data_IF_979287439258
#
_entry.id   IF_979287439258
#
_cell.length_a   1.000
_cell.length_b   1.000
_cell.length_c   1.000
_cell.angle_alpha   90.00
_cell.angle_beta   90.00
_cell.angle_gamma   90.00
#
_symmetry.space_group_name_H-M   'P 1'
#
loop_
_entity.id
_entity.type
_entity.pdbx_description
1 polymer ?
#
# COMPACT_ATOMS: atom_id res chain seq x y z
N UNK A 1 -3.26 9.80 6.22
CA UNK A 1 -1.96 9.01 5.91
C UNK A 1 -1.73 7.19 5.04
N UNK A 2 -2.22 6.60 5.42
CA UNK A 2 -2.15 5.11 4.48
C UNK A 2 -2.76 5.30 3.14
N UNK A 3 -3.89 5.81 2.80
CA UNK A 3 -4.14 6.02 1.66
C UNK A 3 -3.38 6.60 0.74
N UNK A 4 -2.67 7.87 1.38
CA UNK A 4 -1.85 8.59 0.18
C UNK A 4 -0.19 8.10 0.30
N UNK A 5 -0.06 6.82 1.04
CA UNK A 5 0.77 6.53 1.07
C UNK A 5 0.73 5.07 -0.67
N UNK A 6 -0.23 4.66 -0.01
CA UNK A 6 -0.33 3.78 -1.23
C UNK A 6 -0.43 3.99 -2.28
N UNK A 7 -1.71 5.42 -2.69
CA UNK A 7 -1.48 6.61 -4.41
C UNK A 7 -0.12 6.81 -4.45
N UNK A 8 1.07 6.83 -3.48
CA UNK A 8 2.19 7.58 -3.91
C UNK A 8 3.33 5.90 -4.73
N UNK A 9 2.88 5.12 -3.51
CA UNK A 9 3.48 3.49 -4.36
C UNK A 9 2.39 2.91 -5.38
N UNK A 10 1.61 3.47 -6.44
CA UNK A 10 1.13 2.75 -6.91
C UNK A 10 1.56 3.96 -8.55
N UNK A 11 1.73 5.35 -8.11
CA UNK A 11 2.78 5.60 -9.19
C UNK A 11 3.85 5.69 -9.63
N UNK A 12 4.69 5.63 -7.95
CA UNK A 12 6.26 5.37 -8.06
C UNK A 12 7.33 4.18 -8.45
N UNK A 13 6.05 3.09 -7.93
CA UNK A 13 6.57 1.60 -8.05
C UNK A 13 8.00 1.10 -7.77
N UNK A 14 8.45 1.91 -6.90
CA UNK A 14 9.84 1.51 -5.82
C UNK A 14 9.50 0.86 -5.16
N UNK A 15 10.66 0.27 -4.20
CA UNK A 15 10.97 -0.60 -3.04
C UNK A 15 10.78 0.40 -1.84
N UNK A 16 11.41 1.35 -2.21
CA UNK A 16 11.66 2.30 -0.85
C UNK A 16 9.85 2.88 -0.60
N UNK A 17 8.95 3.00 -2.11
CA UNK A 17 7.48 3.49 -1.71
C UNK A 17 6.76 2.03 -1.24
N UNK A 18 6.93 1.05 -1.68
CA UNK A 18 6.30 0.21 -1.51
C UNK A 18 6.58 -0.07 0.29
N UNK A 19 7.39 0.06 0.98
CA UNK A 19 7.59 -0.60 2.41
C UNK A 19 6.94 0.37 3.15
N UNK A 20 6.84 1.88 2.54
CA UNK A 20 6.25 2.71 2.99
C UNK A 20 4.50 2.83 3.15
N UNK A 21 4.35 2.06 2.42
CA UNK A 21 2.68 2.00 1.68
C UNK A 21 2.41 0.95 2.81
N UNK A 22 3.12 -0.07 2.99
CA UNK A 22 3.20 -1.77 3.91
C UNK A 22 2.63 -1.12 5.24
N UNK A 23 3.90 -0.63 5.63
CA UNK A 23 3.76 -0.14 6.87
C UNK A 23 2.72 0.97 7.34
N UNK A 24 2.43 1.87 6.96
CA UNK A 24 1.10 2.56 6.88
C UNK A 24 0.17 1.76 7.06
N UNK A 25 -0.66 0.93 6.21
CA UNK A 25 -1.56 -0.42 6.02
C UNK A 25 -1.64 -1.07 7.01
N UNK A 26 -0.41 -1.81 7.81
CA UNK A 26 -0.35 -2.39 8.79
C UNK A 26 -0.82 -1.63 10.17
N UNK A 27 -0.25 0.00 10.02
CA UNK A 27 -0.24 0.62 11.50
C UNK A 27 -2.15 0.79 11.54
N UNK A 28 -3.22 0.71 10.26
CA UNK A 28 -4.35 0.97 10.37
C UNK A 28 -5.37 0.00 11.47
N UNK A 29 -5.87 0.60 12.09
CA UNK A 29 -6.55 0.17 13.81
C UNK A 29 -7.61 -0.91 13.23
N UNK A 30 -7.75 -2.05 13.90
CA UNK A 30 -8.89 -3.04 13.74
C UNK A 30 -10.33 -2.41 13.42
N UNK A 31 -10.25 -1.51 13.78
CA UNK A 31 -11.93 -0.76 13.74
C UNK A 31 -12.13 -0.79 11.95
N UNK A 32 -11.15 0.04 11.40
CA UNK A 32 -11.03 0.19 9.73
C UNK A 32 -10.65 -1.44 9.07
N UNK A 33 -10.60 -2.67 9.39
CA UNK A 33 -10.64 -3.56 8.79
C UNK A 33 -10.65 -3.62 7.13
N UNK A 34 -11.90 -3.26 6.79
CA UNK A 34 -12.31 -3.14 5.56
C UNK A 34 -11.38 -2.21 4.44
N UNK A 35 -11.22 -1.26 5.04
CA UNK A 35 -10.62 0.15 4.38
C UNK A 35 -9.24 -0.69 4.38
N UNK A 36 -8.53 -0.95 5.79
CA UNK A 36 -7.63 -1.87 5.68
C UNK A 36 -7.31 -2.88 4.59
N UNK A 37 -8.30 -3.87 4.18
CA UNK A 37 -8.46 -4.80 3.44
C UNK A 37 -8.06 -4.26 1.82
N UNK A 38 -8.87 -3.17 1.47
CA UNK A 38 -9.12 -2.38 0.31
C UNK A 38 -7.54 -1.84 0.15
N UNK A 39 -6.94 -1.77 0.83
CA UNK A 39 -5.38 -0.75 0.80
C UNK A 39 -4.59 -2.04 0.27
N UNK A 40 -4.97 -2.72 1.07
CA UNK A 40 -3.96 -4.02 1.06
C UNK A 40 -3.81 -4.70 -0.35
N UNK A 41 -5.30 -5.10 -0.93
CA UNK A 41 -5.32 -5.33 -2.20
C UNK A 41 -4.95 -4.45 -3.09
N UNK A 42 -4.87 -3.17 -2.88
CA UNK A 42 -4.08 -2.10 -3.92
C UNK A 42 -2.22 -2.13 -3.97
N UNK A 43 -2.26 -2.32 -2.48
CA UNK A 43 -0.51 -2.98 -2.93
C UNK A 43 -0.02 -4.22 -3.25
N UNK A 44 -1.46 -5.45 -3.04
CA UNK A 44 -0.89 -6.52 -3.87
C UNK A 44 -0.56 -6.73 -5.34
N UNK A 45 -1.95 -5.80 -5.75
CA UNK A 45 -1.73 -5.64 -7.38
C UNK A 45 -0.87 -5.02 -7.93
N UNK A 46 -0.39 -3.89 -7.36
CA UNK A 46 1.19 -3.56 -7.52
C UNK A 46 1.98 -4.54 -7.77
N UNK A 47 2.39 -5.35 -6.88
CA UNK A 47 3.37 -6.60 -6.64
C UNK A 47 3.43 -7.34 -7.47
N UNK A 48 2.23 -7.52 -7.96
CA UNK A 48 1.81 -8.49 -8.93
C UNK A 48 2.20 -8.66 -10.00
N UNK A 49 1.99 -7.17 -10.79
CA UNK A 49 1.84 -6.65 -12.03
C UNK A 49 3.23 -5.86 -12.20
N UNK A 50 3.73 -5.89 -11.09
CA UNK A 50 4.97 -4.32 -11.90
C UNK A 50 5.94 -4.82 -10.72
N UNK A 51 7.66 -4.99 -11.53
CA UNK A 51 8.64 -5.00 -11.32
C UNK A 51 8.89 -3.76 -10.52
N UNK A 52 9.54 -3.77 -8.79
CA UNK A 52 9.64 -2.86 -8.61
C UNK A 52 11.46 -2.33 -8.79
N UNK A 53 11.36 -1.13 -8.90
CA UNK A 53 12.41 -0.24 -9.22
C UNK A 53 13.11 0.18 -8.24
#
# INVERSE_FOLDING_TARGET
EAKKTVAEFQRKRTIATHRKAQRAVNLIHFDYKYEKKKLQKQIDIVLKYNILK
#
